data_IF_853475760807
#
_entry.id   IF_853475760807
#
_cell.length_a   1.000
_cell.length_b   1.000
_cell.length_c   1.000
_cell.angle_alpha   90.00
_cell.angle_beta   90.00
_cell.angle_gamma   90.00
#
_symmetry.space_group_name_H-M   'P 1'
#
loop_
_entity.id
_entity.type
_entity.pdbx_description
1 polymer ?
#
# COMPACT_ATOMS: atom_id res chain seq x y z
N UNK A 1 -0.87 1.56 13.54
CA UNK A 1 0.14 1.02 12.12
C UNK A 1 0.75 2.23 11.58
N UNK A 2 2.04 1.50 11.66
CA UNK A 2 2.62 2.08 10.44
C UNK A 2 2.81 2.02 9.09
N UNK A 3 2.87 2.75 8.14
CA UNK A 3 2.86 2.33 6.51
C UNK A 3 4.29 1.48 6.32
N UNK A 4 4.36 0.20 5.57
CA UNK A 4 5.31 -0.39 5.57
C UNK A 4 5.72 0.34 4.06
N UNK A 5 7.18 -0.20 3.69
CA UNK A 5 7.95 0.28 2.43
C UNK A 5 7.29 -1.10 1.58
N UNK A 6 6.36 -0.81 0.56
CA UNK A 6 5.95 -1.85 -0.64
C UNK A 6 6.20 -1.09 -1.92
N UNK A 7 7.40 -0.65 -2.25
CA UNK A 7 8.02 -0.15 -3.40
C UNK A 7 8.56 -1.59 -3.70
N UNK A 8 9.06 -1.54 -4.67
CA UNK A 8 9.68 -2.85 -5.28
C UNK A 8 9.00 -4.21 -5.05
N UNK A 9 7.86 -4.46 -4.24
CA UNK A 9 7.05 -5.52 -4.38
C UNK A 9 6.36 -5.71 -5.50
N UNK A 10 5.59 -6.92 -5.39
CA UNK A 10 4.84 -7.27 -6.81
C UNK A 10 3.10 -6.70 -5.92
N UNK A 11 2.65 -6.00 -7.31
CA UNK A 11 1.11 -5.35 -6.75
C UNK A 11 0.80 -6.16 -5.78
N UNK A 12 0.00 -7.37 -6.13
CA UNK A 12 -0.30 -8.82 -5.46
C UNK A 12 0.25 -8.52 -3.87
N UNK A 13 1.56 -8.66 -3.76
CA UNK A 13 2.04 -8.91 -2.21
C UNK A 13 1.98 -7.77 -1.52
N UNK A 14 1.95 -6.88 -2.45
CA UNK A 14 1.94 -5.31 -1.74
C UNK A 14 0.31 -5.18 -0.88
N UNK A 15 -0.65 -4.98 -1.51
CA UNK A 15 -1.99 -5.39 -1.84
C UNK A 15 -2.33 -6.27 -0.26
N UNK A 16 -1.99 -7.76 -0.47
CA UNK A 16 -2.30 -8.87 1.00
C UNK A 16 -1.43 -8.17 1.88
N UNK A 17 -0.06 -7.77 2.01
CA UNK A 17 0.50 -7.22 3.12
C UNK A 17 -0.59 -5.70 3.77
N UNK A 18 -0.68 -5.16 2.66
CA UNK A 18 -1.70 -3.92 3.36
C UNK A 18 -3.17 -4.10 3.99
N UNK A 19 -3.99 -5.23 3.53
CA UNK A 19 -5.07 -5.83 3.91
C UNK A 19 -4.87 -6.61 5.30
N UNK A 20 -3.88 -7.25 5.32
CA UNK A 20 -3.64 -7.73 6.86
C UNK A 20 -3.15 -6.71 7.95
N UNK A 21 -3.21 -5.33 7.29
CA UNK A 21 -2.93 -4.64 8.58
C UNK A 21 -4.31 -4.63 9.57
N UNK A 22 -3.52 -4.57 10.71
CA UNK A 22 -4.20 -4.40 12.24
C UNK A 22 -6.01 -3.03 11.42
N UNK A 23 -5.09 -1.88 11.10
CA UNK A 23 -5.63 -0.88 10.38
C UNK A 23 -6.87 -0.80 9.45
N UNK A 24 -8.07 -0.20 9.25
CA UNK A 24 -8.83 -0.79 8.15
C UNK A 24 -8.50 0.45 6.95
N UNK A 25 -8.00 0.29 6.44
CA UNK A 25 -7.69 0.52 4.77
C UNK A 25 -8.05 0.29 3.76
N UNK A 26 -8.02 1.41 2.66
CA UNK A 26 -8.98 0.97 1.14
C UNK A 26 -7.34 0.88 0.20
N UNK A 27 -7.22 0.14 -0.26
CA UNK A 27 -6.04 -0.10 -1.22
C UNK A 27 -6.53 0.43 -2.78
N UNK A 28 -6.04 1.29 -3.79
CA UNK A 28 -6.27 1.74 -4.83
C UNK A 28 -4.98 1.18 -5.61
N UNK A 29 -4.97 0.16 -6.71
CA UNK A 29 -4.02 -0.30 -7.58
C UNK A 29 -3.81 -0.03 -8.57
N UNK A 30 -2.92 1.36 -8.92
CA UNK A 30 -2.81 1.68 -10.16
C UNK A 30 -2.02 1.30 -11.65
N UNK A 31 -2.35 -0.08 -11.79
CA UNK A 31 -1.38 -0.22 -13.36
C UNK A 31 -1.47 -2.18 -12.41
N UNK A 32 -0.05 -2.63 -12.95
CA UNK A 32 0.06 -4.06 -12.91
C UNK A 32 1.76 -4.22 -13.20
N UNK A 33 1.80 -5.29 -12.25
CA UNK A 33 3.34 -6.17 -11.95
C UNK A 33 4.21 -5.52 -10.57
N UNK A 34 5.14 -4.74 -10.82
CA UNK A 34 5.56 -4.48 -9.84
C UNK A 34 5.35 -2.60 -8.98
N UNK A 35 4.85 -2.66 -7.88
CA UNK A 35 5.28 -0.97 -7.38
C UNK A 35 6.20 -0.21 -7.34
N UNK A 36 5.88 0.50 -8.29
CA UNK A 36 6.86 2.03 -8.06
C UNK A 36 6.40 2.67 -7.52
N UNK A 37 5.65 3.19 -6.78
CA UNK A 37 5.45 4.40 -5.53
C UNK A 37 3.84 3.74 -5.30
N UNK A 38 3.77 4.51 -3.86
CA UNK A 38 2.34 4.48 -2.78
C UNK A 38 2.23 6.27 -2.45
N UNK A 39 1.11 6.50 -2.06
CA UNK A 39 0.26 7.68 -1.63
C UNK A 39 0.99 8.18 -0.51
N UNK A 40 1.24 6.73 0.31
CA UNK A 40 1.72 7.31 1.69
C UNK A 40 3.04 6.99 2.39
N UNK A 41 3.35 7.92 2.74
CA UNK A 41 5.37 7.51 2.75
C UNK A 41 5.38 6.57 4.19
N UNK A 42 6.58 5.50 4.22
CA UNK A 42 7.07 4.53 5.25
C UNK A 42 7.03 5.42 5.94
N UNK A 43 6.87 4.86 7.14
CA UNK A 43 6.50 4.80 8.59
C UNK A 43 5.56 5.94 9.04
N UNK A 44 4.77 6.47 8.12
CA UNK A 44 3.68 7.47 7.91
C UNK A 44 2.66 6.53 9.05
N UNK A 45 1.82 7.20 9.94
CA UNK A 45 0.65 6.53 10.30
C UNK A 45 -0.32 6.65 9.99
N UNK A 46 -0.62 5.15 9.50
CA UNK A 46 -1.92 5.04 8.78
C UNK A 46 -3.57 5.57 9.84
N UNK A 47 -3.84 5.93 9.12
CA UNK A 47 -5.22 6.66 9.31
C UNK A 47 -6.81 5.08 9.35
N UNK A 48 -7.51 5.34 10.27
CA UNK A 48 -8.92 4.51 9.53
C UNK A 48 -9.59 5.01 8.44
N UNK A 49 -10.32 4.13 7.17
CA UNK A 49 -10.70 4.26 6.27
C UNK A 49 -9.60 5.59 5.18
N UNK A 50 -8.53 5.32 5.53
CA UNK A 50 -7.60 5.83 4.26
C UNK A 50 -7.80 5.00 3.25
N UNK A 51 -7.41 5.64 2.18
CA UNK A 51 -7.21 5.33 0.69
C UNK A 51 -5.90 5.52 0.18
N UNK A 52 -5.12 4.15 0.11
CA UNK A 52 -3.83 3.95 0.05
C UNK A 52 -3.80 3.78 -1.58
N UNK A 53 -3.00 4.85 -2.17
CA UNK A 53 -3.29 4.47 -3.45
C UNK A 53 -1.72 3.98 -4.30
N UNK A 54 -1.45 2.70 -4.81
CA UNK A 54 -0.41 2.04 -5.34
C UNK A 54 -0.12 2.46 -6.56
N UNK A 55 1.42 2.49 -7.16
CA UNK A 55 1.37 2.68 -9.08
C UNK A 55 1.95 1.72 -8.92
N UNK A 56 1.63 0.43 -9.98
CA UNK A 56 2.87 -0.44 -10.36
C UNK A 56 2.61 -0.51 -11.84
N UNK A 57 3.99 -0.50 -12.24
CA UNK A 57 4.28 -1.15 -13.91
C UNK A 57 4.69 -2.52 -13.78
#
# INVERSE_FOLDING_TARGET
ELMPSVIGMPAMDAIALLENLQVNVKVKLNGSGTVKSQSVEKHQKLEPNQIIVLEAS
#
